data_IF_837939932751
#
_entry.id   IF_837939932751
#
_cell.length_a   1.000
_cell.length_b   1.000
_cell.length_c   1.000
_cell.angle_alpha   90.00
_cell.angle_beta   90.00
_cell.angle_gamma   90.00
#
_symmetry.space_group_name_H-M   'P 1'
#
loop_
_entity.id
_entity.type
_entity.pdbx_description
1 polymer ?
#
# COMPACT_ATOMS: atom_id res chain seq x y z
N UNK A 1 -20.88 3.99 9.00
CA UNK A 1 -19.69 4.72 8.72
C UNK A 1 -19.28 3.95 8.51
N UNK A 2 -18.78 3.08 7.14
CA UNK A 2 -18.32 2.21 6.45
C UNK A 2 -17.07 2.29 7.61
N UNK A 3 -15.69 0.94 7.74
CA UNK A 3 -14.66 0.97 8.64
C UNK A 3 -13.62 1.60 7.59
N UNK A 4 -13.62 1.86 6.57
CA UNK A 4 -12.57 2.34 5.38
C UNK A 4 -12.15 3.46 5.87
N UNK A 5 -13.63 4.35 5.81
CA UNK A 5 -13.30 6.02 6.22
C UNK A 5 -12.88 6.52 7.14
N UNK A 6 -13.13 5.75 8.59
CA UNK A 6 -12.69 6.25 9.70
C UNK A 6 -11.17 5.82 9.80
N UNK A 7 -10.73 4.27 8.70
CA UNK A 7 -9.20 4.44 9.18
C UNK A 7 -8.45 5.29 8.10
N UNK A 8 -9.06 6.16 7.08
CA UNK A 8 -8.37 7.02 6.16
C UNK A 8 -8.28 7.98 6.88
N UNK A 9 -8.97 8.60 8.06
CA UNK A 9 -9.18 9.86 8.98
C UNK A 9 -8.07 9.84 9.55
N UNK A 10 -7.90 8.47 10.51
CA UNK A 10 -7.05 7.50 11.27
C UNK A 10 -5.52 7.70 10.73
N UNK A 11 -5.95 7.52 9.71
CA UNK A 11 -3.96 7.29 8.88
C UNK A 11 -3.59 8.44 8.67
N UNK A 12 -4.36 9.55 7.49
CA UNK A 12 -4.38 11.15 7.93
C UNK A 12 -4.01 12.01 9.47
N UNK A 13 -4.14 11.64 10.37
CA UNK A 13 -3.75 12.21 11.65
C UNK A 13 -2.71 11.64 11.70
N UNK A 14 -2.24 10.27 12.19
CA UNK A 14 -1.34 9.69 12.34
C UNK A 14 -0.27 10.45 11.11
N UNK A 15 -0.32 10.73 10.28
CA UNK A 15 0.95 10.51 9.40
C UNK A 15 1.33 12.15 9.84
N UNK A 16 0.32 13.23 9.90
CA UNK A 16 0.19 14.69 10.22
C UNK A 16 1.28 14.22 11.15
N UNK A 17 0.98 13.64 12.41
CA UNK A 17 1.97 13.92 13.70
C UNK A 17 3.27 13.26 13.55
N UNK A 18 3.48 11.89 12.69
CA UNK A 18 4.59 11.25 12.46
C UNK A 18 5.30 12.62 11.53
N UNK A 19 5.01 13.02 10.87
CA UNK A 19 5.84 14.11 9.72
C UNK A 19 6.11 15.26 10.59
N UNK A 20 5.96 15.26 11.66
CA UNK A 20 6.54 16.09 12.68
C UNK A 20 7.19 15.83 13.41
N UNK A 21 7.01 14.69 14.50
CA UNK A 21 7.72 14.31 15.13
C UNK A 21 8.70 13.13 15.29
N UNK A 22 8.29 12.63 13.99
CA UNK A 22 9.23 11.37 14.14
C UNK A 22 9.27 10.89 12.52
N UNK A 23 9.45 9.61 12.53
CA UNK A 23 9.90 8.69 11.13
C UNK A 23 8.86 8.32 10.41
N UNK A 24 8.21 8.72 9.52
CA UNK A 24 7.53 8.01 8.97
C UNK A 24 7.50 6.99 8.14
N UNK A 25 8.87 6.42 7.98
CA UNK A 25 9.07 5.21 7.23
C UNK A 25 8.64 4.33 8.58
N UNK A 26 9.47 4.53 9.50
CA UNK A 26 9.78 3.45 10.62
C UNK A 26 8.09 3.17 11.20
N UNK A 27 7.48 3.95 11.30
CA UNK A 27 5.85 3.53 11.27
C UNK A 27 5.11 3.12 10.54
N UNK A 28 5.26 3.08 9.66
CA UNK A 28 5.02 2.55 8.17
C UNK A 28 5.29 0.46 8.27
N UNK A 29 6.69 0.77 8.68
CA UNK A 29 6.94 -0.88 8.65
C UNK A 29 6.24 -1.08 10.36
N UNK A 30 6.52 -0.62 11.24
CA UNK A 30 5.65 -1.27 12.64
C UNK A 30 4.47 -1.30 11.99
N UNK A 31 3.87 -0.27 11.78
CA UNK A 31 2.04 -0.98 11.65
C UNK A 31 1.97 -1.99 10.38
N UNK A 32 2.73 -2.28 9.81
CA UNK A 32 2.47 -3.30 8.36
C UNK A 32 3.08 -4.57 9.21
N UNK A 33 3.91 -4.77 10.48
CA UNK A 33 4.29 -6.03 10.93
C UNK A 33 3.41 -6.04 11.84
N UNK A 34 2.83 -5.31 12.68
CA UNK A 34 1.37 -5.96 13.39
C UNK A 34 0.21 -5.72 13.13
N UNK A 35 -0.36 -4.78 11.58
CA UNK A 35 -1.39 -5.68 10.75
C UNK A 35 -0.98 -7.34 10.23
N UNK A 36 0.29 -7.82 10.13
CA UNK A 36 0.79 -8.95 9.53
C UNK A 36 0.53 -9.89 10.24
N UNK A 37 1.21 -9.35 11.74
CA UNK A 37 0.60 -10.21 12.94
C UNK A 37 -0.42 -10.75 13.57
N UNK A 38 -1.28 -9.47 13.34
CA UNK A 38 -2.65 -9.59 13.33
C UNK A 38 -3.63 -10.94 12.42
N UNK A 39 -3.25 -10.34 11.46
CA UNK A 39 -3.75 -11.44 10.28
C UNK A 39 -3.06 -12.86 9.71
N UNK A 40 -1.95 -13.12 10.59
CA UNK A 40 -1.68 -14.51 11.14
C UNK A 40 -2.29 -15.33 12.12
N UNK A 41 -2.59 -14.18 12.86
CA UNK A 41 -3.27 -15.35 14.23
C UNK A 41 -4.83 -15.00 14.06
N UNK A 42 -5.91 -15.69 13.70
CA UNK A 42 -7.21 -15.21 13.36
C UNK A 42 -7.57 -15.49 14.62
N UNK A 43 -7.38 -16.00 15.83
CA UNK A 43 -7.78 -16.07 17.25
C UNK A 43 -7.67 -14.97 17.83
N UNK A 44 -6.62 -14.12 17.48
CA UNK A 44 -5.83 -12.82 18.04
C UNK A 44 -7.11 -11.47 17.14
N UNK A 45 -7.11 -12.24 15.86
CA UNK A 45 -8.39 -10.97 15.33
C UNK A 45 -9.67 -11.02 15.85
N UNK A 46 -10.20 -11.80 16.59
CA UNK A 46 -11.12 -12.01 16.86
C UNK A 46 -11.14 -11.79 18.34
N UNK A 47 -10.16 -11.83 18.84
CA UNK A 47 -10.35 -11.38 20.77
C UNK A 47 -10.43 -9.98 20.45
N UNK A 48 -9.70 -9.43 19.35
CA UNK A 48 -9.48 -7.96 19.31
C UNK A 48 -10.82 -7.09 18.47
N UNK A 49 -11.40 -8.05 17.85
CA UNK A 49 -12.84 -7.14 17.19
C UNK A 49 -13.97 -7.51 18.02
N UNK A 50 -13.80 -8.91 19.30
CA UNK A 50 -14.91 -9.29 19.96
C UNK A 50 -15.07 -8.15 21.48
N UNK A 51 -16.24 -7.83 21.21
CA UNK A 51 -16.88 -6.64 22.10
C UNK A 51 -17.23 -7.36 23.87
N UNK A 52 -17.43 -8.44 23.52
CA UNK A 52 -17.11 -9.39 25.04
C UNK A 52 -16.02 -9.32 25.67
N UNK A 53 -14.84 -9.17 25.18
CA UNK A 53 -13.44 -9.46 25.63
C UNK A 53 -13.16 -7.93 26.27
N UNK A 54 -13.65 -7.61 27.35
CA UNK A 54 -12.90 -6.50 28.49
C UNK A 54 -11.40 -5.85 27.60
N UNK A 55 -11.44 -3.90 28.13
CA UNK A 55 -10.68 -3.43 27.65
C UNK A 55 -9.41 -3.70 27.88
N UNK A 56 -9.40 -4.33 29.12
CA UNK A 56 -8.22 -4.01 30.04
C UNK A 56 -7.23 -5.16 29.63
N UNK A 57 -7.86 -6.62 29.17
CA UNK A 57 -7.32 -7.40 28.71
C UNK A 57 -6.78 -7.15 26.68
N UNK A 58 -7.36 -6.45 25.96
CA UNK A 58 -7.39 -5.99 24.66
C UNK A 58 -6.33 -5.05 25.05
N UNK A 59 -5.92 -4.35 26.27
CA UNK A 59 -4.74 -3.63 26.01
C UNK A 59 -3.59 -4.22 26.86
N UNK A 60 -3.71 -5.58 27.87
CA UNK A 60 -2.72 -6.09 27.90
C UNK A 60 -1.93 -6.76 26.71
N UNK A 61 -2.65 -7.31 25.74
CA UNK A 61 -2.17 -7.96 24.68
C UNK A 61 -1.44 -7.52 23.40
N UNK A 62 -2.35 -5.72 23.55
CA UNK A 62 -1.50 -4.56 22.59
C UNK A 62 -0.15 -4.32 23.18
N UNK A 63 -0.05 -4.16 24.74
CA UNK A 63 1.48 -4.07 25.27
C UNK A 63 2.05 -4.93 25.00
N UNK A 64 1.83 -6.10 24.50
CA UNK A 64 2.80 -7.41 24.38
C UNK A 64 3.14 -7.27 23.22
N UNK A 65 2.00 -7.00 21.83
CA UNK A 65 2.46 -6.71 20.43
C UNK A 65 2.88 -5.50 20.44
N UNK A 66 2.95 -4.18 20.94
CA UNK A 66 3.89 -3.39 20.91
C UNK A 66 5.36 -3.25 21.61
N UNK A 67 5.19 -4.11 22.58
CA UNK A 67 6.62 -3.86 23.04
C UNK A 67 7.54 -5.16 22.00
N UNK A 68 7.12 -5.87 21.33
CA UNK A 68 7.77 -6.58 20.02
C UNK A 68 7.69 -5.76 19.33
N UNK A 69 7.14 -4.89 18.48
CA UNK A 69 7.05 -4.49 17.28
C UNK A 69 7.50 -2.79 17.48
N UNK A 70 7.05 -1.69 18.62
CA UNK A 70 7.86 -0.29 18.68
C UNK A 70 7.01 -0.01 20.32
N UNK A 71 8.16 0.28 20.82
CA UNK A 71 8.44 0.43 22.91
C UNK A 71 7.26 1.69 22.39
N UNK A 72 7.27 2.64 22.30
CA UNK A 72 6.94 4.08 22.43
C UNK A 72 7.11 5.37 21.23
N UNK A 73 5.62 5.91 21.14
CA UNK A 73 5.56 6.81 19.97
C UNK A 73 3.89 6.90 19.47
N UNK A 74 3.83 7.76 18.22
CA UNK A 74 2.56 8.25 18.32
C UNK A 74 1.77 7.22 17.68
N UNK A 75 2.16 6.16 16.95
CA UNK A 75 1.68 4.75 16.85
C UNK A 75 0.97 4.42 18.18
N UNK A 76 1.65 3.73 18.83
CA UNK A 76 1.06 3.14 20.22
C UNK A 76 0.15 4.00 21.03
N UNK A 77 0.20 5.04 21.02
CA UNK A 77 -0.91 5.73 21.30
C UNK A 77 -2.33 6.01 20.50
N UNK A 78 -1.88 5.48 19.11
CA UNK A 78 -3.19 5.43 18.53
C UNK A 78 -3.72 4.07 18.56
N UNK A 79 -2.85 3.36 18.65
CA UNK A 79 -3.61 1.80 18.73
C UNK A 79 -3.96 1.41 20.28
N UNK A 80 -3.91 1.95 21.43
CA UNK A 80 -4.52 2.28 22.67
C UNK A 80 -5.24 2.93 22.33
N UNK A 81 -5.53 4.40 21.36
CA UNK A 81 -7.02 4.40 21.58
C UNK A 81 -7.86 4.09 20.74
N UNK A 82 -7.42 3.20 19.56
CA UNK A 82 -8.41 2.04 19.27
C UNK A 82 -9.27 1.02 19.41
N UNK A 83 -8.37 0.56 20.59
CA UNK A 83 -8.11 -0.61 21.79
C UNK A 83 -9.60 -0.11 22.52
N UNK A 84 -9.25 1.26 22.89
CA UNK A 84 -10.63 1.98 23.79
C UNK A 84 -11.79 2.01 23.54
N UNK A 85 -11.90 2.48 21.96
CA UNK A 85 -13.14 2.63 21.09
C UNK A 85 -13.63 1.65 20.84
N UNK A 86 -13.01 0.31 20.83
CA UNK A 86 -13.29 -0.77 20.33
C UNK A 86 -13.39 -1.34 18.99
N UNK A 87 -12.39 -0.35 18.32
CA UNK A 87 -11.82 -0.19 16.76
C UNK A 87 -10.65 -0.61 16.27
N UNK A 88 -10.56 -1.94 17.19
CA UNK A 88 -9.27 -2.57 16.45
C UNK A 88 -9.60 -3.25 15.21
N UNK A 89 -10.78 -3.59 14.94
CA UNK A 89 -10.55 -4.39 13.64
C UNK A 89 -10.16 -3.73 12.59
N UNK A 90 -10.18 -2.34 12.65
CA UNK A 90 -9.66 -1.38 11.39
C UNK A 90 -8.25 -1.56 11.04
N UNK A 91 -7.24 -1.99 12.08
CA UNK A 91 -6.06 -1.58 11.97
C UNK A 91 -5.50 -2.39 10.92
N UNK A 92 -5.77 -3.38 9.81
CA UNK A 92 -5.41 -3.48 8.19
C UNK A 92 -6.09 -2.60 7.66
N UNK A 93 -6.59 -2.07 7.57
CA UNK A 93 -7.47 -0.67 6.08
C UNK A 93 -6.49 0.29 7.37
N UNK A 94 -6.24 0.54 8.46
CA UNK A 94 -5.41 1.83 8.46
C UNK A 94 -3.76 1.58 8.01
N UNK A 95 -3.51 0.32 8.18
CA UNK A 95 -2.13 0.35 7.89
C UNK A 95 -1.97 0.52 6.21
N UNK A 96 -2.56 -0.41 5.46
CA UNK A 96 -2.72 0.15 4.20
C UNK A 96 -3.34 1.24 3.91
N UNK A 97 -3.99 2.10 4.27
CA UNK A 97 -4.65 3.61 4.38
C UNK A 97 -3.34 4.78 4.82
N UNK A 98 -2.30 4.57 5.63
CA UNK A 98 -1.60 5.12 6.14
C UNK A 98 -0.08 4.24 5.15
N UNK A 99 0.39 3.46 4.68
CA UNK A 99 0.91 3.52 3.22
C UNK A 99 0.95 3.97 1.91
N UNK A 100 -0.14 4.22 1.79
CA UNK A 100 -0.52 4.87 0.58
C UNK A 100 -0.98 6.42 0.92
N UNK A 101 -0.97 7.10 1.69
CA UNK A 101 -1.10 8.13 2.30
C UNK A 101 0.60 8.67 2.28
N UNK A 102 1.71 7.73 2.91
CA UNK A 102 2.87 8.04 2.96
C UNK A 102 3.43 8.18 1.72
N UNK A 103 3.20 6.99 0.61
CA UNK A 103 3.63 6.97 -0.62
C UNK A 103 3.36 8.35 -1.51
N UNK A 104 1.68 8.87 -1.28
CA UNK A 104 1.67 10.29 -1.92
C UNK A 104 2.33 11.18 -1.30
N UNK A 105 2.53 11.79 0.21
CA UNK A 105 3.63 12.34 0.65
C UNK A 105 5.20 12.61 0.24
N UNK A 106 5.37 11.20 -0.03
CA UNK A 106 6.40 10.97 -0.84
C UNK A 106 6.82 11.35 -2.13
N UNK A 107 5.82 11.73 -2.48
CA UNK A 107 5.69 11.98 -3.93
C UNK A 107 6.59 10.38 -4.80
N UNK A 108 6.23 8.92 -3.99
CA UNK A 108 6.29 7.98 -4.89
C UNK A 108 5.28 7.44 -5.25
N UNK A 109 4.98 7.31 -7.07
CA UNK A 109 4.13 6.68 -7.25
C UNK A 109 4.47 5.49 -7.98
N UNK A 110 3.16 4.13 -7.76
CA UNK A 110 3.79 2.88 -7.59
C UNK A 110 3.66 2.34 -9.29
N UNK A 111 4.40 2.14 -10.30
CA UNK A 111 4.34 1.59 -11.54
C UNK A 111 4.49 -0.03 -11.55
N UNK A 112 3.13 -0.50 -12.32
CA UNK A 112 3.37 -2.01 -12.18
C UNK A 112 3.30 -1.86 -13.75
N UNK A 113 4.72 -2.80 -13.95
CA UNK A 113 5.01 -3.26 -15.49
C UNK A 113 4.83 -4.43 -15.30
N UNK A 114 3.83 -4.64 -16.50
CA UNK A 114 3.83 -6.30 -17.11
C UNK A 114 4.31 -6.61 -18.21
N UNK A 115 5.26 -7.41 -18.43
CA UNK A 115 5.57 -8.06 -19.49
C UNK A 115 5.66 -9.43 -19.95
N UNK A 116 5.64 -9.52 -21.29
CA UNK A 116 5.53 -10.80 -21.80
C UNK A 116 7.01 -11.78 -21.27
N UNK A 117 7.87 -11.30 -20.93
CA UNK A 117 9.37 -11.58 -20.52
C UNK A 117 9.52 -11.26 -19.28
N UNK A 118 10.46 -11.63 -18.39
CA UNK A 118 11.43 -11.32 -17.29
C UNK A 118 12.14 -10.13 -17.94
N UNK A 119 12.31 -8.41 -17.49
CA UNK A 119 12.95 -7.91 -17.64
C UNK A 119 14.40 -7.90 -16.94
N UNK A 120 15.37 -7.93 -17.76
CA UNK A 120 16.62 -7.75 -17.32
C UNK A 120 17.14 -6.43 -16.04
N UNK A 121 17.50 -6.46 -14.73
CA UNK A 121 17.90 -5.11 -14.41
C UNK A 121 17.91 -3.86 -14.36
N UNK A 122 19.09 -4.24 -15.77
CA UNK A 122 19.40 -3.02 -16.30
C UNK A 122 18.44 -2.11 -16.83
N UNK A 123 17.32 -3.23 -17.23
CA UNK A 123 16.31 -2.42 -18.65
C UNK A 123 15.04 -2.28 -17.08
N UNK A 124 15.15 -2.65 -16.17
CA UNK A 124 14.60 -2.01 -15.03
C UNK A 124 14.74 -0.72 -14.70
N UNK A 125 16.29 -0.39 -14.40
CA UNK A 125 16.40 0.46 -13.40
C UNK A 125 16.56 1.69 -15.08
N UNK A 126 16.46 1.59 -16.15
CA UNK A 126 16.40 2.69 -17.00
C UNK A 126 15.20 2.84 -17.20
N UNK A 127 14.11 1.95 -17.21
CA UNK A 127 12.70 2.14 -17.38
C UNK A 127 11.77 3.04 -16.11
N UNK A 128 13.12 2.67 -14.46
CA UNK A 128 12.71 3.78 -13.26
C UNK A 128 13.07 4.99 -13.50
N UNK A 129 14.29 5.66 -14.11
CA UNK A 129 14.56 7.11 -14.52
C UNK A 129 13.73 7.89 -15.62
N UNK A 130 13.45 6.98 -16.75
CA UNK A 130 12.80 7.24 -17.57
C UNK A 130 11.34 7.52 -17.15
N UNK A 131 10.93 7.07 -15.82
CA UNK A 131 9.04 7.16 -15.10
C UNK A 131 9.24 8.08 -14.38
N UNK A 132 10.43 8.28 -13.68
CA UNK A 132 10.92 9.60 -12.61
C UNK A 132 10.99 10.28 -13.34
N UNK A 133 11.28 10.34 -14.56
CA UNK A 133 11.74 11.84 -15.68
C UNK A 133 10.64 12.58 -16.17
N UNK A 134 9.48 11.10 -16.52
CA UNK A 134 8.53 11.44 -17.42
C UNK A 134 7.58 12.43 -15.96
N UNK A 135 6.90 11.58 -14.91
CA UNK A 135 6.38 11.79 -13.93
C UNK A 135 6.53 12.90 -12.73
N UNK A 136 8.27 13.13 -13.00
CA UNK A 136 8.60 14.17 -11.71
C UNK A 136 8.57 13.78 -10.64
N UNK A 137 8.47 12.51 -10.13
CA UNK A 137 8.19 11.34 -8.94
C UNK A 137 9.06 10.38 -8.82
N UNK A 138 8.95 9.90 -7.31
CA UNK A 138 10.18 8.42 -7.33
C UNK A 138 9.11 7.51 -7.80
N UNK A 139 9.59 6.88 -8.04
CA UNK A 139 8.71 5.67 -9.25
C UNK A 139 9.33 3.84 -8.22
N UNK A 140 8.43 3.51 -7.58
CA UNK A 140 8.72 1.94 -7.01
C UNK A 140 7.99 1.24 -8.05
N UNK A 141 8.56 0.10 -8.81
CA UNK A 141 8.34 -0.33 -9.78
C UNK A 141 8.19 -1.97 -9.42
N UNK A 142 6.94 -2.58 -9.70
CA UNK A 142 6.35 -3.96 -9.80
C UNK A 142 6.89 -4.55 -10.68
N UNK A 143 7.72 -5.13 -10.82
CA UNK A 143 7.35 -6.21 -12.40
C UNK A 143 6.73 -6.99 -12.72
N UNK A 144 5.57 -7.50 -13.28
CA UNK A 144 4.72 -9.08 -13.32
C UNK A 144 4.95 -9.73 -14.90
N UNK A 145 5.14 -10.47 -14.66
CA UNK A 145 5.58 -11.84 -16.06
C UNK A 145 4.40 -11.80 -16.02
N UNK A 146 3.89 -11.37 -17.57
CA UNK A 146 2.34 -12.19 -18.13
C UNK A 146 2.34 -12.82 -19.56
N UNK A 147 2.76 -14.17 -19.73
CA UNK A 147 2.77 -14.41 -20.75
C UNK A 147 1.68 -14.46 -21.89
N UNK A 148 0.96 -13.92 -21.75
CA UNK A 148 -0.31 -13.65 -22.45
C UNK A 148 -0.44 -12.37 -22.91
N UNK A 149 0.73 -11.57 -22.65
CA UNK A 149 1.28 -10.76 -23.54
C UNK A 149 2.45 -11.40 -24.81
N UNK A 150 2.01 -10.92 -25.97
CA UNK A 150 1.94 -11.54 -27.12
C UNK A 150 3.55 -10.91 -27.46
N UNK A 151 3.72 -9.75 -27.02
CA UNK A 151 5.15 -9.04 -26.80
C UNK A 151 4.95 -7.22 -26.46
N UNK A 152 5.37 -6.58 -25.89
CA UNK A 152 5.99 -5.21 -24.97
C UNK A 152 5.44 -5.19 -23.57
N UNK A 153 5.32 -3.98 -23.41
CA UNK A 153 5.37 -3.93 -21.63
C UNK A 153 3.84 -2.36 -21.62
N UNK A 154 3.51 -3.21 -20.50
CA UNK A 154 2.26 -2.23 -20.12
C UNK A 154 2.65 -1.37 -18.41
N UNK A 155 2.96 -0.60 -18.42
CA UNK A 155 3.05 0.21 -17.20
C UNK A 155 2.39 1.07 -16.64
N UNK A 156 1.13 0.35 -15.73
CA UNK A 156 0.43 1.18 -15.24
C UNK A 156 1.01 1.70 -13.54
N UNK A 157 0.78 3.40 -13.82
CA UNK A 157 1.44 4.55 -12.81
C UNK A 157 0.50 4.93 -12.43
N UNK A 158 -0.25 4.53 -11.39
CA UNK A 158 -1.38 5.03 -10.41
C UNK A 158 -2.61 4.85 -11.14
N UNK A 159 -3.04 5.79 -11.45
CA UNK A 159 -4.35 5.81 -12.16
C UNK A 159 -4.21 5.79 -13.77
N UNK A 160 -2.69 6.55 -14.35
CA UNK A 160 -2.10 5.85 -15.75
C UNK A 160 -1.70 4.98 -15.89
N UNK A 161 -2.50 4.37 -17.35
CA UNK A 161 -2.04 3.18 -17.85
C UNK A 161 -1.10 3.82 -19.09
N UNK A 162 0.46 3.58 -19.22
CA UNK A 162 1.14 3.55 -20.37
C UNK A 162 0.94 2.13 -21.18
N UNK A 163 0.21 1.70 -22.02
CA UNK A 163 -0.06 0.76 -23.06
C UNK A 163 0.99 0.63 -23.78
N UNK A 164 2.20 -0.15 -24.19
CA UNK A 164 3.18 -0.49 -25.02
C UNK A 164 3.34 -1.38 -25.56
N UNK A 165 1.87 -2.22 -25.48
CA UNK A 165 1.64 -3.54 -26.09
C UNK A 165 1.39 -3.89 -27.90
N UNK A 166 2.20 -4.88 -27.84
CA UNK A 166 1.72 -5.05 -29.51
C UNK A 166 0.46 -5.32 -29.78
N UNK A 167 -0.54 -5.30 -29.38
CA UNK A 167 -1.54 -6.28 -29.09
C UNK A 167 -2.65 -5.09 -29.39
N UNK A 168 -2.06 -3.72 -28.56
CA UNK A 168 -2.62 -2.69 -28.96
C UNK A 168 -2.32 -1.74 -30.02
N UNK A 169 -1.00 -1.66 -30.38
CA UNK A 169 -0.69 -1.25 -31.98
C UNK A 169 -1.25 -2.02 -33.13
N UNK A 170 -1.53 -3.51 -32.87
CA UNK A 170 -1.81 -3.92 -34.19
C UNK A 170 -3.33 -3.96 -33.82
N UNK A 171 -4.09 -3.81 -32.76
CA UNK A 171 -5.36 -3.40 -32.83
C UNK A 171 -5.74 -1.74 -32.97
N UNK A 172 -5.14 -0.94 -33.06
CA UNK A 172 -5.44 0.35 -33.60
C UNK A 172 -4.90 0.76 -35.39
N UNK A 173 -3.55 -0.53 -35.95
CA UNK A 173 -3.90 -0.36 -37.38
C UNK A 173 -5.11 -1.13 -37.77
N UNK A 174 -5.52 -2.15 -37.43
CA UNK A 174 -7.27 -3.05 -37.75
C UNK A 174 -8.19 -1.80 -37.68
N UNK A 175 -8.19 -0.89 -36.35
CA UNK A 175 -9.23 -0.12 -36.58
C UNK A 175 -9.23 1.26 -37.59
N UNK A 176 -8.29 1.44 -37.71
CA UNK A 176 -8.06 2.53 -38.75
C UNK A 176 -7.81 2.26 -40.54
N UNK A 177 -7.50 0.60 -40.62
CA UNK A 177 -8.12 0.09 -41.95
C UNK A 177 -9.58 -0.21 -41.99
N UNK A 178 -10.30 -0.62 -40.76
CA UNK A 178 -11.77 -0.88 -40.59
C UNK A 178 -12.60 0.34 -41.13
N UNK A 179 -11.89 1.47 -40.85
CA UNK A 179 -12.45 2.82 -40.81
C UNK A 179 -12.29 3.41 -42.12
N UNK A 180 -11.57 3.20 -42.66
CA UNK A 180 -11.29 3.23 -44.37
C UNK A 180 -11.91 2.19 -45.36
N UNK A 181 -12.91 1.84 -44.84
CA UNK A 181 -13.42 0.96 -45.79
C UNK A 181 -15.04 1.24 -46.11
#
# INVERSE_FOLDING_TARGET
MSSRASAARYARALLDVVITEGNPEQVDEDLAAFAALVAGAPDLQRALTNPAVPVSAKRGILDTLLSRVTSSGPLAKLLQLLADRDRLGIAGDLAAGYHERLMEHRQVVRAEVVTATPLAPERLAWFEQRLASATGRRVTMSARVDPTLIGGAVARVGSLVYDGSIATQLAKIRERLEKTA
#
